data_IF_444738835496
#
_entry.id   IF_444738835496
#
_cell.length_a   1.000
_cell.length_b   1.000
_cell.length_c   1.000
_cell.angle_alpha   90.00
_cell.angle_beta   90.00
_cell.angle_gamma   90.00
#
_symmetry.space_group_name_H-M   'P 1'
#
loop_
_entity.id
_entity.type
_entity.pdbx_description
1 polymer ?
#
# COMPACT_ATOMS: atom_id res chain seq x y z
N UNK A 1 6.93 -53.57 20.65
CA UNK A 1 7.66 -52.20 21.16
C UNK A 1 7.03 -50.83 20.09
N UNK A 2 6.49 -49.89 20.81
CA UNK A 2 5.71 -48.49 19.68
C UNK A 2 7.11 -47.66 19.76
N UNK A 3 7.27 -47.36 18.39
CA UNK A 3 8.20 -46.80 17.79
C UNK A 3 8.18 -44.86 17.89
N UNK A 4 9.29 -44.52 19.05
CA UNK A 4 9.46 -43.02 19.34
C UNK A 4 9.49 -42.51 18.14
N UNK A 5 8.51 -42.00 17.42
CA UNK A 5 8.72 -41.04 15.89
C UNK A 5 9.31 -39.94 16.18
N UNK A 6 10.47 -39.18 15.80
CA UNK A 6 10.72 -37.98 15.39
C UNK A 6 9.62 -36.59 15.60
N UNK A 7 9.51 -36.01 16.99
CA UNK A 7 8.65 -34.70 16.97
C UNK A 7 9.11 -33.83 16.42
N UNK A 8 8.28 -33.09 15.40
CA UNK A 8 8.59 -32.09 14.22
C UNK A 8 8.73 -30.75 15.27
N UNK A 9 9.92 -29.93 15.02
CA UNK A 9 9.84 -28.82 15.99
C UNK A 9 8.65 -28.14 15.92
N UNK A 10 8.38 -27.60 14.82
CA UNK A 10 6.66 -27.05 14.43
C UNK A 10 6.20 -27.22 15.46
N UNK A 11 6.03 -28.53 16.40
CA UNK A 11 4.84 -28.02 17.06
C UNK A 11 5.05 -27.45 18.82
N UNK A 12 6.31 -27.44 19.13
CA UNK A 12 6.56 -27.18 19.97
C UNK A 12 6.49 -25.09 20.35
N UNK A 13 5.84 -24.49 19.60
CA UNK A 13 5.24 -22.93 20.06
C UNK A 13 3.54 -22.47 19.65
N UNK A 14 3.36 -22.84 20.85
CA UNK A 14 2.03 -22.95 20.83
C UNK A 14 1.63 -21.25 20.36
N UNK A 15 0.58 -21.59 19.15
CA UNK A 15 0.22 -20.42 18.67
C UNK A 15 -0.65 -19.28 19.31
N UNK A 16 0.16 -18.32 19.79
CA UNK A 16 -0.83 -17.15 20.19
C UNK A 16 -1.77 -16.69 19.91
N UNK A 17 -3.09 -16.48 19.48
CA UNK A 17 -3.56 -16.12 18.76
C UNK A 17 -3.44 -14.80 18.27
N UNK A 18 -2.94 -14.29 17.19
CA UNK A 18 -2.61 -13.41 16.79
C UNK A 18 -3.93 -12.41 17.02
N UNK A 19 -4.08 -11.53 17.88
CA UNK A 19 -5.04 -10.37 17.94
C UNK A 19 -4.92 -9.62 16.57
N UNK A 20 -6.18 -9.82 16.12
CA UNK A 20 -6.66 -8.61 14.81
C UNK A 20 -6.00 -7.27 15.12
N UNK A 21 -5.50 -7.17 13.59
CA UNK A 21 -4.87 -5.34 14.00
C UNK A 21 -6.24 -4.28 14.50
N UNK A 22 -7.45 -4.58 14.46
CA UNK A 22 -8.87 -4.00 14.30
C UNK A 22 -8.84 -3.96 16.39
N UNK A 23 -8.37 -5.26 16.84
CA UNK A 23 -8.54 -5.47 18.29
C UNK A 23 -7.26 -4.33 19.04
N UNK A 24 -6.12 -4.78 18.17
CA UNK A 24 -4.85 -4.13 18.80
C UNK A 24 -5.29 -2.65 18.94
N UNK A 25 -5.94 -1.88 17.97
CA UNK A 25 -5.78 -0.62 17.51
C UNK A 25 -7.47 -0.20 18.79
N UNK A 26 -8.30 -0.73 18.79
CA UNK A 26 -9.86 -0.91 20.26
C UNK A 26 -9.04 -0.81 21.15
N UNK A 27 -8.12 -1.84 21.66
CA UNK A 27 -7.11 -1.50 23.37
C UNK A 27 -6.39 -0.01 23.32
N UNK A 28 -5.65 0.30 21.97
CA UNK A 28 -5.01 1.57 22.20
C UNK A 28 -6.01 2.85 21.98
N UNK A 29 -7.54 2.79 21.46
CA UNK A 29 -7.90 4.06 21.66
C UNK A 29 -8.67 3.87 22.87
N UNK A 30 -9.31 3.04 23.62
CA UNK A 30 -9.63 2.46 24.90
C UNK A 30 -8.71 2.98 25.86
N UNK A 31 -7.24 2.95 25.71
CA UNK A 31 -6.57 3.64 26.69
C UNK A 31 -6.60 4.80 26.27
N UNK A 32 -6.56 5.25 25.47
CA UNK A 32 -6.47 6.74 25.30
C UNK A 32 -7.72 7.24 25.95
N UNK A 33 -8.62 7.18 25.79
CA UNK A 33 -10.20 7.58 26.07
C UNK A 33 -10.11 7.68 28.05
N UNK A 34 -9.40 6.43 28.40
CA UNK A 34 -9.18 6.70 30.31
C UNK A 34 -8.22 7.48 30.38
N UNK A 35 -6.85 7.59 29.37
CA UNK A 35 -6.36 8.63 29.97
C UNK A 35 -6.92 9.90 29.79
N UNK A 36 -7.47 10.34 28.56
CA UNK A 36 -8.52 11.87 28.94
C UNK A 36 -9.68 11.81 30.04
N UNK A 37 -10.16 10.72 30.29
CA UNK A 37 -10.91 10.89 31.49
C UNK A 37 -10.66 11.20 32.87
N UNK A 38 -8.83 11.09 32.81
CA UNK A 38 -8.48 10.74 33.94
C UNK A 38 -7.95 12.50 34.26
N UNK A 39 -7.47 12.94 33.48
CA UNK A 39 -7.16 14.79 33.53
C UNK A 39 -8.39 15.47 33.69
N UNK A 40 -9.75 15.28 32.95
CA UNK A 40 -10.68 16.33 33.09
C UNK A 40 -10.97 16.30 34.90
N UNK A 41 -11.18 15.23 35.51
CA UNK A 41 -11.12 15.12 36.98
C UNK A 41 -10.37 15.97 37.70
N UNK A 42 -9.17 16.47 37.73
CA UNK A 42 -7.80 16.72 38.10
C UNK A 42 -8.14 18.73 38.07
N UNK A 43 -9.15 19.20 37.07
CA UNK A 43 -8.96 20.55 36.86
C UNK A 43 -10.05 21.03 37.64
N UNK A 44 -10.99 20.79 38.25
CA UNK A 44 -12.09 21.15 38.55
C UNK A 44 -11.87 21.50 40.06
N UNK A 45 -11.06 21.22 40.38
CA UNK A 45 -10.53 21.34 42.35
C UNK A 45 -9.92 22.51 42.95
N UNK A 46 -9.39 23.44 41.88
CA UNK A 46 -8.78 24.95 42.80
C UNK A 46 -9.81 26.02 42.18
N UNK A 47 -10.81 26.30 42.58
CA UNK A 47 -11.09 27.98 42.53
C UNK A 47 -12.25 27.90 43.57
N UNK A 48 -11.73 28.24 45.41
CA UNK A 48 -12.36 28.77 46.22
C UNK A 48 -11.94 29.44 47.19
N UNK A 49 -11.05 30.50 47.49
CA UNK A 49 -10.93 31.51 48.55
C UNK A 49 -11.03 32.55 48.51
N UNK A 50 -12.02 33.09 48.05
CA UNK A 50 -12.21 34.62 48.41
C UNK A 50 -12.04 35.10 49.64
N UNK A 51 -11.53 36.37 49.75
CA UNK A 51 -11.05 37.06 50.85
C UNK A 51 -11.78 38.31 50.70
N UNK A 52 -12.40 38.48 51.40
CA UNK A 52 -13.48 39.77 51.24
C UNK A 52 -12.15 40.80 51.86
N UNK A 53 -11.71 41.75 51.40
CA UNK A 53 -10.69 43.11 52.11
C UNK A 53 -11.92 44.41 51.31
N UNK A 54 -12.66 44.77 52.67
CA UNK A 54 -13.48 46.25 52.12
C UNK A 54 -12.76 47.66 52.30
N UNK A 55 -12.50 48.36 51.38
CA UNK A 55 -12.68 49.97 51.60
C UNK A 55 -11.41 50.49 50.49
N UNK A 56 -11.41 51.66 50.50
CA UNK A 56 -12.42 52.95 50.14
C UNK A 56 -12.67 53.28 49.24
N UNK A 57 -14.16 53.65 49.05
CA UNK A 57 -14.45 54.56 47.84
C UNK A 57 -13.68 56.05 46.75
N UNK A 58 -13.04 55.69 45.74
CA UNK A 58 -12.45 56.77 45.51
C UNK A 58 -13.14 57.29 44.54
N UNK A 59 -13.56 58.57 45.29
CA UNK A 59 -14.12 59.46 44.40
C UNK A 59 -13.03 60.22 43.14
N UNK A 60 -12.92 59.33 41.94
CA UNK A 60 -12.18 59.89 41.15
C UNK A 60 -12.87 60.25 39.58
N UNK A 61 -12.72 61.48 39.33
CA UNK A 61 -12.94 62.49 38.08
C UNK A 61 -13.71 61.18 37.12
N UNK A 62 -14.67 61.31 36.46
CA UNK A 62 -15.48 61.12 35.42
C UNK A 62 -14.88 60.79 34.20
N UNK A 63 -13.37 61.34 33.50
CA UNK A 63 -12.82 61.51 32.80
C UNK A 63 -12.18 60.38 32.63
N UNK A 64 -12.04 59.52 33.87
CA UNK A 64 -10.85 58.10 33.79
C UNK A 64 -11.88 56.53 33.72
N UNK A 65 -12.89 57.08 33.54
CA UNK A 65 -14.44 55.96 33.41
C UNK A 65 -14.43 55.89 31.65
N UNK A 66 -14.20 56.90 31.02
CA UNK A 66 -14.30 57.17 29.64
C UNK A 66 -13.16 56.34 28.97
N UNK A 67 -11.98 56.34 29.37
CA UNK A 67 -10.88 56.18 28.73
C UNK A 67 -10.67 54.66 29.06
N UNK A 68 -11.36 53.88 30.22
CA UNK A 68 -11.46 53.07 30.60
C UNK A 68 -12.09 52.33 29.89
N UNK A 69 -13.32 52.85 29.06
CA UNK A 69 -14.12 51.99 28.32
C UNK A 69 -13.59 52.07 26.63
N UNK A 70 -13.07 53.43 26.16
CA UNK A 70 -11.96 53.33 25.14
C UNK A 70 -11.30 52.38 24.76
N UNK A 71 -10.47 51.72 26.19
CA UNK A 71 -9.29 51.21 26.14
C UNK A 71 -10.13 49.56 25.81
N UNK A 72 -10.78 49.14 26.60
CA UNK A 72 -11.50 47.93 26.43
C UNK A 72 -12.01 48.19 25.23
N UNK A 73 -12.70 48.57 24.70
CA UNK A 73 -13.44 48.81 22.85
C UNK A 73 -12.03 48.06 21.87
N UNK A 74 -10.95 49.32 22.37
CA UNK A 74 -9.59 48.80 21.15
C UNK A 74 -9.39 47.58 21.61
N UNK A 75 -9.60 47.03 22.64
CA UNK A 75 -8.92 45.63 23.17
C UNK A 75 -9.49 44.50 22.50
N UNK A 76 -11.49 44.74 22.61
CA UNK A 76 -12.33 44.12 21.87
C UNK A 76 -12.34 44.17 20.57
N UNK A 77 -11.99 45.27 19.87
CA UNK A 77 -11.58 44.84 18.16
C UNK A 77 -10.53 44.53 17.69
N UNK A 78 -9.54 44.63 18.65
CA UNK A 78 -8.15 44.05 18.49
C UNK A 78 -8.27 42.57 18.39
N UNK A 79 -9.12 41.87 19.47
CA UNK A 79 -9.72 40.78 19.46
C UNK A 79 -10.25 39.71 18.91
N UNK A 80 -11.08 40.93 17.90
CA UNK A 80 -11.90 40.37 16.60
C UNK A 80 -11.27 40.26 15.07
N UNK A 81 -10.12 41.55 15.43
CA UNK A 81 -9.34 41.38 14.21
C UNK A 81 -8.62 40.03 14.35
N UNK A 82 -7.88 39.83 15.67
CA UNK A 82 -6.97 38.94 15.50
C UNK A 82 -7.95 36.75 15.19
N UNK A 83 -9.08 37.08 15.78
CA UNK A 83 -9.93 36.18 15.03
C UNK A 83 -10.58 36.14 14.09
N UNK A 84 -10.55 36.94 12.99
CA UNK A 84 -10.88 36.99 11.67
C UNK A 84 -9.57 36.56 10.86
N UNK A 85 -8.00 37.05 11.57
CA UNK A 85 -7.18 36.42 10.53
C UNK A 85 -6.78 34.95 11.37
N UNK A 86 -7.26 34.49 12.38
CA UNK A 86 -7.08 32.83 12.47
C UNK A 86 -7.85 32.24 11.50
N UNK A 87 -9.17 32.51 11.56
CA UNK A 87 -10.57 31.89 10.69
C UNK A 87 -10.05 31.91 9.51
N UNK A 88 -9.25 32.81 8.57
CA UNK A 88 -9.32 32.94 7.22
C UNK A 88 -7.57 32.90 7.02
N UNK A 89 -6.62 32.33 7.74
CA UNK A 89 -5.22 31.73 7.70
C UNK A 89 -5.95 29.72 8.14
N UNK A 90 -7.01 29.61 8.71
CA UNK A 90 -7.74 28.29 8.57
C UNK A 90 -8.21 28.20 7.83
N UNK A 91 -8.79 28.65 7.15
CA UNK A 91 -9.78 28.58 5.85
C UNK A 91 -8.47 28.81 4.36
N UNK A 92 -7.87 29.23 4.45
CA UNK A 92 -6.32 28.99 3.16
C UNK A 92 -5.63 27.69 3.56
N UNK A 93 -5.36 27.22 4.58
CA UNK A 93 -4.82 25.95 5.03
C UNK A 93 -5.96 24.87 4.25
N UNK A 94 -7.14 24.65 5.17
CA UNK A 94 -8.06 23.86 4.54
C UNK A 94 -8.59 23.39 3.18
N UNK A 95 -8.55 25.18 2.24
CA UNK A 95 -8.24 24.75 1.18
C UNK A 95 -7.28 24.25 0.40
N UNK A 96 -6.44 24.48 1.01
CA UNK A 96 -5.04 24.09 0.22
C UNK A 96 -4.84 22.36 0.37
N UNK A 97 -4.81 22.22 1.41
CA UNK A 97 -4.97 20.72 1.81
C UNK A 97 -6.39 19.95 0.76
N UNK A 98 -7.51 20.48 0.87
CA UNK A 98 -8.25 20.12 -0.47
C UNK A 98 -7.88 20.05 -1.53
N UNK A 99 -6.74 20.79 -1.82
CA UNK A 99 -6.07 20.52 -3.28
C UNK A 99 -4.99 19.80 -3.20
N UNK A 100 -4.44 19.59 -1.69
CA UNK A 100 -3.11 18.47 -2.19
C UNK A 100 -3.99 16.57 -1.89
N UNK A 101 -5.29 16.64 -1.16
CA UNK A 101 -5.43 15.69 -1.31
C UNK A 101 -6.29 15.48 -2.92
N UNK A 102 -6.73 16.21 -3.35
CA UNK A 102 -7.39 16.10 -5.08
C UNK A 102 -6.39 15.85 -5.72
N UNK A 103 -5.49 16.33 -5.87
CA UNK A 103 -3.86 16.03 -6.67
C UNK A 103 -3.41 14.72 -6.46
N UNK A 104 -3.29 13.97 -5.14
CA UNK A 104 -2.81 12.89 -4.85
C UNK A 104 -3.67 11.76 -5.27
N UNK A 105 -5.05 12.23 -5.07
CA UNK A 105 -6.34 11.21 -5.83
C UNK A 105 -6.44 10.54 -6.98
N UNK A 106 -5.95 11.83 -7.81
CA UNK A 106 -5.64 11.49 -9.36
C UNK A 106 -4.64 10.95 -10.00
N UNK A 107 -3.43 10.76 -9.03
CA UNK A 107 -2.25 10.27 -9.13
C UNK A 107 -2.23 9.04 -9.14
N UNK A 108 -3.22 8.53 -8.17
CA UNK A 108 -3.32 6.94 -7.66
C UNK A 108 -4.49 6.88 -8.48
N UNK A 109 -5.50 7.38 -9.07
CA UNK A 109 -6.29 7.29 -10.22
C UNK A 109 -5.53 6.65 -11.87
N UNK A 110 -4.67 7.83 -12.17
CA UNK A 110 -3.79 7.53 -13.38
C UNK A 110 -2.95 6.62 -13.12
N UNK A 111 -2.37 6.42 -12.13
CA UNK A 111 -1.15 5.49 -11.29
C UNK A 111 -1.79 4.28 -11.93
N UNK A 112 -3.34 3.65 -11.58
CA UNK A 112 -4.00 2.64 -11.63
C UNK A 112 -4.63 2.50 -12.71
N UNK A 113 -4.93 3.35 -13.81
CA UNK A 113 -5.65 3.16 -15.40
C UNK A 113 -4.08 2.86 -15.87
N UNK A 114 -3.16 3.25 -15.74
CA UNK A 114 -1.82 3.14 -16.80
C UNK A 114 -1.39 2.00 -16.15
N UNK A 115 -1.43 0.83 -14.99
CA UNK A 115 -1.36 -0.48 -14.62
C UNK A 115 -2.33 -1.28 -15.33
N UNK A 116 -3.68 -1.07 -15.73
CA UNK A 116 -4.44 -1.70 -15.98
C UNK A 116 -4.42 -1.50 -17.75
N UNK A 117 -4.57 -0.59 -18.12
CA UNK A 117 -4.00 -0.73 -19.83
C UNK A 117 -2.15 -1.74 -20.41
N UNK A 118 -1.84 -1.56 -18.98
CA UNK A 118 -0.05 -2.46 -19.44
C UNK A 118 -0.73 -3.95 -19.26
N UNK A 119 -1.77 -4.03 -18.06
CA UNK A 119 -2.20 -5.68 -18.27
C UNK A 119 -3.10 -6.09 -19.25
N UNK A 120 -3.82 -5.27 -19.91
CA UNK A 120 -4.52 -5.60 -20.87
C UNK A 120 -3.79 -5.38 -22.00
N UNK A 121 -3.14 -4.66 -22.34
CA UNK A 121 -2.18 -4.62 -23.66
C UNK A 121 -1.14 -5.98 -23.65
N UNK A 122 -0.76 -6.85 -22.65
CA UNK A 122 -0.14 -7.70 -22.50
C UNK A 122 -0.51 -9.35 -22.30
N UNK A 123 -2.13 -9.33 -22.05
CA UNK A 123 -3.11 -10.04 -22.29
C UNK A 123 -3.18 -10.11 -23.95
N UNK A 124 -3.47 -9.05 -24.34
CA UNK A 124 -3.65 -8.62 -26.16
C UNK A 124 -2.57 -9.39 -26.75
N UNK A 125 -1.27 -8.86 -26.30
CA UNK A 125 -0.06 -9.34 -27.13
C UNK A 125 0.57 -10.65 -26.93
N UNK A 126 -0.17 -11.72 -26.07
CA UNK A 126 -0.50 -12.96 -25.50
C UNK A 126 -1.51 -13.94 -26.33
N UNK A 127 -2.22 -13.53 -26.00
CA UNK A 127 -3.47 -13.57 -26.79
C UNK A 127 -3.30 -13.88 -28.46
N UNK A 128 -3.17 -12.53 -29.16
CA UNK A 128 -2.34 -12.50 -30.62
C UNK A 128 -1.25 -13.19 -31.06
N UNK A 129 -0.60 -13.67 -29.67
CA UNK A 129 1.10 -14.15 -30.30
C UNK A 129 0.41 -16.20 -29.93
N UNK A 130 -0.31 -16.72 -29.50
CA UNK A 130 -0.90 -18.10 -29.52
C UNK A 130 -1.77 -18.45 -30.79
N UNK A 131 -2.52 -16.79 -31.17
CA UNK A 131 -3.21 -17.44 -32.27
C UNK A 131 -2.23 -17.57 -33.44
N UNK A 132 -1.14 -17.26 -33.39
CA UNK A 132 -0.02 -17.74 -34.53
C UNK A 132 0.01 -19.13 -34.09
N UNK A 133 0.36 -19.73 -33.28
CA UNK A 133 1.07 -21.08 -32.63
C UNK A 133 0.09 -21.40 -33.81
N UNK A 134 0.74 -22.61 -34.58
CA UNK A 134 0.10 -23.73 -35.25
C UNK A 134 0.53 -25.12 -34.17
N UNK A 135 0.09 -25.50 -33.52
CA UNK A 135 0.24 -26.34 -32.54
C UNK A 135 0.54 -27.91 -33.23
N UNK A 136 1.62 -28.62 -33.15
CA UNK A 136 1.90 -30.20 -33.13
C UNK A 136 1.29 -31.26 -32.28
N UNK A 137 0.32 -31.65 -33.24
CA UNK A 137 -0.47 -32.68 -32.27
C UNK A 137 0.01 -33.75 -32.18
N UNK A 138 0.66 -34.31 -33.31
CA UNK A 138 1.15 -35.54 -33.81
C UNK A 138 1.94 -36.26 -32.41
N UNK A 139 1.88 -37.67 -32.32
CA UNK A 139 3.11 -38.03 -30.83
C UNK A 139 4.14 -38.52 -31.89
N UNK A 140 4.21 -38.82 -33.45
CA UNK A 140 5.43 -38.74 -34.16
C UNK A 140 5.87 -37.70 -34.94
N UNK A 141 5.23 -36.56 -34.98
CA UNK A 141 5.79 -35.47 -35.06
C UNK A 141 7.20 -34.65 -33.84
N UNK A 142 6.15 -34.91 -32.84
CA UNK A 142 6.55 -34.46 -31.60
C UNK A 142 8.28 -35.39 -31.05
N UNK A 143 8.07 -36.64 -31.34
CA UNK A 143 8.96 -37.73 -31.22
C UNK A 143 10.38 -37.42 -32.27
N UNK A 144 9.81 -37.24 -33.66
CA UNK A 144 11.02 -36.55 -34.81
C UNK A 144 11.63 -35.32 -34.06
N UNK A 145 11.18 -34.32 -33.92
CA UNK A 145 11.43 -33.03 -33.65
C UNK A 145 12.80 -33.18 -32.22
N UNK A 146 11.88 -33.66 -31.27
CA UNK A 146 12.86 -33.91 -30.15
C UNK A 146 13.88 -35.09 -30.44
N UNK A 147 14.25 -35.66 -31.83
CA UNK A 147 15.30 -36.30 -32.16
C UNK A 147 16.55 -35.62 -32.61
N UNK A 148 16.19 -34.38 -33.16
CA UNK A 148 17.08 -33.76 -33.94
C UNK A 148 18.02 -32.81 -33.38
N UNK A 149 19.09 -33.19 -33.82
CA UNK A 149 20.51 -32.27 -33.53
C UNK A 149 20.17 -30.85 -33.81
N UNK A 150 20.95 -29.98 -32.77
CA UNK A 150 21.43 -28.33 -32.89
C UNK A 150 21.45 -28.23 -33.98
N UNK A 151 20.65 -27.17 -34.96
CA UNK A 151 21.05 -26.70 -36.35
C UNK A 151 20.51 -27.77 -37.07
N UNK A 152 20.23 -28.47 -36.96
CA UNK A 152 19.12 -29.41 -38.13
C UNK A 152 17.88 -28.58 -38.64
N UNK A 153 17.63 -28.62 -39.89
CA UNK A 153 16.05 -28.26 -40.09
C UNK A 153 15.01 -28.38 -39.43
N UNK A 154 13.89 -27.63 -39.02
CA UNK A 154 12.94 -27.89 -38.31
C UNK A 154 13.84 -28.47 -36.53
N UNK A 155 14.49 -27.86 -36.33
CA UNK A 155 14.86 -27.94 -34.85
C UNK A 155 14.38 -26.81 -33.85
N UNK A 156 13.87 -28.29 -32.98
CA UNK A 156 12.65 -26.86 -32.03
C UNK A 156 13.53 -26.29 -30.91
N UNK A 157 13.61 -25.15 -31.19
CA UNK A 157 14.01 -23.83 -30.21
C UNK A 157 13.16 -23.73 -28.51
N UNK A 158 13.86 -24.08 -27.58
CA UNK A 158 13.10 -23.44 -26.74
C UNK A 158 12.05 -22.78 -26.14
N UNK A 159 12.50 -21.19 -26.83
CA UNK A 159 11.21 -20.46 -27.09
C UNK A 159 9.79 -21.04 -27.80
N UNK A 160 9.88 -21.79 -28.98
CA UNK A 160 9.02 -22.56 -29.56
C UNK A 160 8.48 -23.31 -28.66
N UNK A 161 9.28 -24.41 -28.23
CA UNK A 161 8.70 -25.44 -27.14
C UNK A 161 8.01 -24.60 -26.36
N UNK A 162 8.27 -23.42 -25.85
CA UNK A 162 7.73 -22.88 -24.05
C UNK A 162 6.41 -22.57 -24.83
N UNK A 163 6.10 -22.18 -25.97
CA UNK A 163 3.96 -21.64 -26.80
C UNK A 163 4.05 -22.54 -27.03
N UNK A 164 4.23 -24.00 -27.37
CA UNK A 164 3.49 -25.31 -27.59
C UNK A 164 3.21 -25.77 -26.29
N UNK A 165 4.30 -25.98 -25.45
CA UNK A 165 3.86 -26.00 -23.97
C UNK A 165 2.34 -25.59 -22.86
N UNK A 166 2.56 -23.46 -23.63
CA UNK A 166 1.59 -22.71 -23.06
C UNK A 166 0.35 -23.50 -24.00
N UNK A 167 0.09 -23.32 -25.17
CA UNK A 167 -0.72 -24.19 -25.83
C UNK A 167 -1.68 -25.21 -25.28
N UNK A 168 -0.77 -26.48 -24.62
CA UNK A 168 -1.24 -27.77 -23.90
C UNK A 168 -1.65 -27.41 -22.56
N UNK A 169 -1.04 -26.17 -21.91
CA UNK A 169 -1.90 -25.47 -20.36
C UNK A 169 -3.09 -24.70 -20.98
N UNK A 170 -3.07 -24.02 -21.88
CA UNK A 170 -4.31 -23.61 -22.28
C UNK A 170 -5.44 -24.76 -22.94
N UNK A 171 -5.18 -25.29 -23.15
CA UNK A 171 -6.28 -26.68 -23.59
C UNK A 171 -6.66 -28.04 -22.40
N UNK A 172 -5.88 -27.75 -21.44
CA UNK A 172 -6.35 -28.51 -19.91
C UNK A 172 -5.66 -29.25 -19.76
N UNK A 173 -4.38 -29.96 -20.68
CA UNK A 173 -3.27 -30.36 -20.08
C UNK A 173 -2.90 -30.63 -18.82
N UNK A 174 -2.80 -31.99 -18.24
CA UNK A 174 -2.34 -31.53 -16.91
C UNK A 174 -1.41 -31.80 -16.45
N UNK A 175 -0.45 -32.75 -17.09
CA UNK A 175 1.01 -32.54 -16.93
C UNK A 175 1.68 -31.49 -17.38
N UNK A 176 1.46 -30.22 -18.16
CA UNK A 176 2.17 -29.37 -18.16
C UNK A 176 1.68 -28.00 -17.06
N UNK A 177 2.87 -27.40 -16.55
CA UNK A 177 2.69 -26.59 -15.11
C UNK A 177 2.53 -25.71 -15.65
N UNK A 178 1.12 -24.31 -15.12
CA UNK A 178 0.98 -22.69 -15.15
C UNK A 178 2.42 -22.26 -15.28
N UNK A 179 3.13 -22.43 -14.20
CA UNK A 179 4.64 -21.73 -14.03
C UNK A 179 5.24 -22.08 -14.82
N UNK A 180 6.27 -21.33 -15.67
CA UNK A 180 7.61 -21.44 -16.35
C UNK A 180 8.65 -21.99 -16.08
N UNK A 181 8.39 -21.87 -14.70
CA UNK A 181 9.93 -22.32 -13.71
C UNK A 181 10.16 -23.55 -13.39
N UNK A 182 8.93 -23.87 -13.19
CA UNK A 182 8.45 -26.11 -13.15
C UNK A 182 8.67 -26.46 -14.50
N UNK A 183 8.27 -25.96 -15.71
CA UNK A 183 8.62 -26.46 -17.29
C UNK A 183 9.79 -27.33 -17.97
N UNK A 184 10.79 -26.95 -16.86
CA UNK A 184 11.88 -27.54 -16.75
C UNK A 184 13.36 -26.19 -17.00
N UNK A 185 14.11 -26.62 -16.77
CA UNK A 185 15.77 -25.26 -16.95
C UNK A 185 16.19 -25.46 -18.34
N UNK A 186 15.99 -26.88 -18.75
CA UNK A 186 16.72 -26.99 -20.39
C UNK A 186 15.92 -27.56 -21.52
N UNK A 187 16.29 -27.69 -22.50
CA UNK A 187 15.47 -27.89 -23.72
C UNK A 187 15.32 -29.17 -23.54
N UNK A 188 15.90 -30.24 -22.91
CA UNK A 188 15.52 -31.60 -22.95
C UNK A 188 14.56 -31.82 -21.64
N UNK A 189 14.32 -31.35 -20.43
CA UNK A 189 13.30 -31.58 -19.59
C UNK A 189 11.96 -30.62 -20.47
N UNK A 190 12.50 -29.76 -21.30
CA UNK A 190 10.97 -29.14 -21.43
C UNK A 190 10.07 -29.66 -22.66
N UNK A 191 11.10 -30.72 -23.68
CA UNK A 191 10.94 -31.32 -24.93
C UNK A 191 10.32 -32.92 -24.11
N UNK A 192 10.59 -33.08 -23.39
CA UNK A 192 10.11 -34.35 -22.46
C UNK A 192 9.13 -34.08 -22.20
N UNK A 193 8.67 -33.16 -21.32
CA UNK A 193 7.35 -32.20 -20.86
C UNK A 193 6.45 -32.15 -22.21
N UNK A 194 6.94 -31.45 -23.30
CA UNK A 194 6.09 -31.31 -24.49
C UNK A 194 6.03 -32.74 -25.16
N UNK A 195 6.77 -33.59 -25.28
CA UNK A 195 5.92 -34.93 -25.94
C UNK A 195 4.90 -35.69 -24.94
N UNK A 196 5.21 -35.69 -23.55
CA UNK A 196 4.41 -36.26 -22.95
C UNK A 196 3.18 -35.35 -22.96
N UNK A 197 2.76 -34.05 -23.08
CA UNK A 197 1.57 -33.27 -23.00
C UNK A 197 1.02 -33.46 -24.36
N UNK A 198 1.79 -33.39 -25.55
CA UNK A 198 1.10 -33.73 -26.78
C UNK A 198 0.37 -35.10 -26.74
N UNK A 199 1.13 -36.32 -26.10
CA UNK A 199 0.70 -37.76 -25.88
C UNK A 199 -0.52 -37.53 -24.80
N UNK A 200 -0.57 -37.28 -23.59
CA UNK A 200 -1.85 -36.90 -22.85
C UNK A 200 -3.25 -36.35 -23.57
N UNK A 201 -2.47 -35.25 -24.56
CA UNK A 201 -3.68 -34.21 -25.51
C UNK A 201 -4.39 -35.34 -26.20
N UNK A 202 -3.64 -36.17 -27.02
CA UNK A 202 -4.14 -36.92 -27.80
C UNK A 202 -5.19 -37.96 -27.36
N UNK A 203 -4.15 -38.62 -26.26
CA UNK A 203 -5.34 -39.75 -25.60
C UNK A 203 -6.44 -39.30 -24.80
N UNK A 204 -6.08 -37.79 -24.24
CA UNK A 204 -7.77 -37.33 -23.13
C UNK A 204 -8.99 -36.80 -24.25
N UNK A 205 -8.99 -37.31 -25.79
CA UNK A 205 -10.54 -37.23 -26.52
C UNK A 205 -11.13 -35.68 -26.37
N UNK A 206 -10.28 -35.07 -25.65
CA UNK A 206 -11.03 -33.44 -25.17
C UNK A 206 -11.24 -32.76 -26.81
N UNK A 207 -12.68 -32.06 -26.27
CA UNK A 207 -13.09 -31.47 -27.83
C UNK A 207 -11.83 -30.10 -27.86
N UNK A 208 -11.32 -29.61 -29.12
CA UNK A 208 -10.84 -29.17 -29.85
C UNK A 208 -11.11 -27.56 -29.64
N UNK A 209 -11.72 -27.19 -28.42
CA UNK A 209 -12.31 -25.96 -28.31
C UNK A 209 -11.55 -25.22 -27.11
N UNK A 210 -11.30 -23.93 -26.99
CA UNK A 210 -10.74 -23.42 -26.05
C UNK A 210 -11.54 -22.69 -24.75
N UNK A 211 -11.47 -24.41 -23.39
CA UNK A 211 -12.34 -23.88 -22.36
C UNK A 211 -10.76 -23.61 -21.49
N UNK A 212 -10.07 -22.69 -21.30
CA UNK A 212 -9.65 -22.03 -20.15
C UNK A 212 -9.94 -20.81 -20.52
N UNK A 213 -10.82 -20.34 -19.21
CA UNK A 213 -10.72 -18.69 -18.83
C UNK A 213 -9.51 -18.64 -18.21
N UNK A 214 -8.26 -18.48 -18.80
CA UNK A 214 -7.36 -17.64 -18.84
C UNK A 214 -7.62 -16.15 -17.30
N UNK A 215 -7.82 -16.75 -16.47
CA UNK A 215 -7.23 -15.63 -15.12
C UNK A 215 -5.93 -15.85 -15.09
N UNK A 216 -5.36 -14.00 -15.30
CA UNK A 216 -4.29 -13.92 -15.49
C UNK A 216 -4.04 -13.29 -13.94
N UNK A 217 -3.83 -14.60 -12.99
CA UNK A 217 -2.97 -14.06 -10.94
C UNK A 217 -1.64 -14.30 -11.53
N UNK A 218 -0.53 -14.16 -11.37
CA UNK A 218 0.81 -13.90 -11.02
C UNK A 218 1.82 -13.77 -12.03
N UNK A 219 1.54 -12.19 -11.89
CA UNK A 219 3.11 -11.86 -12.75
C UNK A 219 3.64 -12.10 -11.20
N UNK A 220 5.03 -12.39 -10.65
CA UNK A 220 5.82 -11.76 -9.69
C UNK A 220 6.42 -10.47 -9.61
N UNK A 221 5.59 -9.39 -9.57
CA UNK A 221 5.84 -8.42 -9.60
C UNK A 221 4.56 -7.30 -8.58
N UNK A 222 5.03 -6.93 -7.38
CA UNK A 222 4.33 -5.94 -6.72
C UNK A 222 3.20 -5.94 -6.24
N UNK A 223 2.50 -7.46 -5.29
CA UNK A 223 0.89 -6.78 -4.46
C UNK A 223 0.80 -6.22 -3.42
N UNK A 224 2.34 -5.59 -2.90
CA UNK A 224 2.42 -4.93 -1.89
C UNK A 224 2.59 -3.10 -2.19
N UNK A 225 1.86 -2.39 -1.79
CA UNK A 225 1.99 -1.02 -1.91
C UNK A 225 1.19 0.07 -2.32
N UNK A 226 -0.38 -0.23 -2.98
CA UNK A 226 -0.92 0.36 -3.59
C UNK A 226 -1.57 1.31 -2.35
N UNK A 227 -2.30 0.52 -1.32
CA UNK A 227 -3.11 0.89 -0.19
C UNK A 227 -2.17 1.64 0.93
N UNK A 228 -1.01 1.07 1.56
CA UNK A 228 -0.16 1.37 2.45
C UNK A 228 0.26 2.94 2.44
N UNK A 229 0.71 3.19 0.98
CA UNK A 229 0.98 4.59 0.85
C UNK A 229 -0.28 5.89 0.58
N UNK A 230 -1.41 5.36 0.29
CA UNK A 230 -2.15 6.06 0.51
C UNK A 230 -2.44 6.26 2.16
N UNK A 231 -2.56 5.37 2.86
CA UNK A 231 -2.79 5.57 4.44
C UNK A 231 -1.61 5.87 5.06
N UNK A 232 -0.73 6.05 4.41
CA UNK A 232 0.90 6.38 5.00
C UNK A 232 0.95 8.05 5.15
N UNK A 233 0.25 8.38 3.71
CA UNK A 233 0.81 9.96 3.76
C UNK A 233 -0.71 10.71 4.04
N UNK A 234 -1.96 9.76 4.11
CA UNK A 234 -3.17 10.53 4.64
C UNK A 234 -2.81 10.64 6.26
N UNK A 235 -2.19 9.79 7.18
CA UNK A 235 -1.87 9.70 8.46
C UNK A 235 -0.56 11.10 8.79
N UNK A 236 0.13 10.87 7.96
CA UNK A 236 1.25 12.10 7.61
C UNK A 236 0.48 13.96 7.96
N UNK A 237 -0.76 13.40 7.49
CA UNK A 237 -1.44 14.82 7.32
C UNK A 237 -2.42 15.12 8.47
N UNK A 238 -2.76 14.24 9.00
CA UNK A 238 -3.66 14.21 10.32
C UNK A 238 -2.69 14.26 11.79
N UNK A 239 -1.26 14.37 11.60
CA UNK A 239 -0.73 14.00 12.62
C UNK A 239 0.20 15.39 12.53
N UNK A 240 0.15 16.84 12.40
CA UNK A 240 0.89 17.69 12.35
C UNK A 240 0.28 18.56 13.48
N UNK A 241 0.57 18.02 15.02
CA UNK A 241 0.67 18.66 15.94
C UNK A 241 1.93 19.53 15.96
N UNK A 242 1.77 20.55 15.76
CA UNK A 242 2.25 22.11 15.07
C UNK A 242 3.27 22.32 17.10
N UNK A 243 4.51 21.49 17.49
CA UNK A 243 5.14 21.61 18.31
C UNK A 243 6.26 22.66 17.86
N UNK A 244 5.79 23.50 18.41
CA UNK A 244 6.99 24.86 18.39
C UNK A 244 8.32 24.38 18.72
N UNK A 245 9.15 24.18 17.72
CA UNK A 245 10.35 24.00 17.95
C UNK A 245 11.20 25.73 18.00
N UNK A 246 11.57 26.24 19.07
CA UNK A 246 11.91 27.14 19.73
C UNK A 246 13.17 27.48 19.53
N UNK A 247 14.28 27.35 18.29
CA UNK A 247 15.05 28.03 18.07
C UNK A 247 15.83 28.99 18.87
N UNK A 248 16.40 28.68 19.88
CA UNK A 248 17.04 29.42 20.29
C UNK A 248 18.77 29.69 19.93
N UNK A 249 18.42 30.81 18.95
CA UNK A 249 20.19 31.45 19.03
C UNK A 249 20.77 31.53 20.18
N UNK A 250 21.88 31.19 20.07
CA UNK A 250 22.96 31.77 20.94
C UNK A 250 24.19 31.72 20.04
N UNK A 251 25.12 32.60 20.42
CA UNK A 251 26.07 33.36 19.51
C UNK A 251 27.59 32.89 20.09
N UNK A 252 28.56 32.80 18.69
CA UNK A 252 29.99 32.78 18.92
C UNK A 252 30.05 32.55 17.91
N UNK A 253 30.21 32.98 16.42
CA UNK A 253 31.59 34.17 16.27
C UNK A 253 33.13 33.62 16.48
N UNK A 254 34.02 32.78 15.80
CA UNK A 254 34.78 33.52 14.75
C UNK A 254 35.23 33.01 13.77
N UNK A 255 35.40 33.85 12.32
CA UNK A 255 36.62 33.95 11.77
C UNK A 255 37.92 33.38 11.91
N UNK A 256 38.69 32.77 11.28
CA UNK A 256 39.48 33.22 10.14
C UNK A 256 39.76 32.11 8.63
N UNK A 257 39.40 32.46 7.19
CA UNK A 257 40.18 31.92 6.40
C UNK A 257 41.60 31.34 6.84
N UNK A 258 42.02 30.42 6.24
CA UNK A 258 43.41 30.37 5.33
C UNK A 258 43.26 29.38 4.72
N UNK A 259 43.46 29.19 3.63
CA UNK A 259 44.57 28.03 2.35
C UNK A 259 44.73 26.60 2.58
#
# INVERSE_FOLDING_TARGET
MLGLSKLDPRYLYGKKSRTSKAERQAKTAQARAAKASSTATSVMEFSHTQKENVGPTPSGSISSAQDRLDAVTARLEDQQRQRRKLQDSRRYFEMENRREIIRIRKVAADGRAARADKTQQNKQARAEKQARVVPILTVTEATHFSSLAMRAEGYMTVPRINEQLEWLYQHGVVCVPKELSKRGKGRSERLALWVQGVTEYVNSDRPRGPEVDLEPENEPGDEHDGEEEEIAIMNALDGNDNEEEEVSYDSDAEFYANE
#
